data_IF_869353545449
#
_entry.id   IF_869353545449
#
_cell.length_a   1.000
_cell.length_b   1.000
_cell.length_c   1.000
_cell.angle_alpha   90.00
_cell.angle_beta   90.00
_cell.angle_gamma   90.00
#
_symmetry.space_group_name_H-M   'P 1'
#
loop_
_entity.id
_entity.type
_entity.pdbx_description
1 polymer ?
#
# COMPACT_ATOMS: atom_id res chain seq x y z
N UNK A 1 5.88 -2.55 10.13
CA UNK A 1 5.90 -3.84 11.12
C UNK A 1 4.92 -5.11 10.99
N UNK A 2 4.97 -5.25 9.88
CA UNK A 2 3.44 -6.20 9.65
C UNK A 2 3.91 -7.47 10.45
N UNK A 3 5.22 -8.23 10.40
CA UNK A 3 5.67 -9.64 10.89
C UNK A 3 5.60 -9.12 12.97
N UNK A 4 5.91 -8.64 13.51
CA UNK A 4 5.60 -8.30 14.67
C UNK A 4 4.61 -8.40 15.00
N UNK A 5 3.16 -7.50 14.38
CA UNK A 5 2.25 -7.08 14.56
C UNK A 5 0.85 -8.46 14.42
N UNK A 6 2.01 -9.35 13.36
CA UNK A 6 0.92 -10.67 13.17
C UNK A 6 1.25 -11.65 14.29
N UNK A 7 2.28 -11.29 15.02
CA UNK A 7 2.77 -12.28 16.16
C UNK A 7 2.06 -11.61 17.39
N UNK A 8 1.79 -10.22 17.70
CA UNK A 8 1.42 -9.65 18.74
C UNK A 8 -0.31 -10.28 18.58
N UNK A 9 -0.91 -10.02 17.54
CA UNK A 9 -2.15 -10.68 17.06
C UNK A 9 -2.67 -12.49 17.54
N UNK A 10 -1.50 -12.83 16.92
CA UNK A 10 -1.80 -14.42 17.21
C UNK A 10 -1.67 -14.52 18.97
N UNK A 11 -0.89 -14.04 19.86
CA UNK A 11 -0.92 -13.99 21.22
C UNK A 11 -1.64 -13.02 21.96
N UNK A 12 -2.68 -11.92 21.60
CA UNK A 12 -3.56 -11.37 21.86
C UNK A 12 -4.80 -11.75 22.12
N UNK A 13 -5.38 -12.01 20.26
CA UNK A 13 -6.28 -12.31 19.64
C UNK A 13 -6.64 -11.48 18.77
N UNK A 14 -7.30 -11.56 17.38
CA UNK A 14 -7.10 -10.79 16.48
C UNK A 14 -7.94 -8.99 16.65
N UNK A 15 -8.90 -9.53 17.07
CA UNK A 15 -10.03 -8.42 18.06
C UNK A 15 -9.13 -6.81 18.37
N UNK A 16 -8.88 -7.53 19.67
CA UNK A 16 -7.78 -6.48 20.44
C UNK A 16 -6.80 -5.84 19.51
N UNK A 17 -6.08 -6.34 18.99
CA UNK A 17 -4.91 -5.83 18.00
C UNK A 17 -5.57 -4.74 16.88
N UNK A 18 -6.69 -5.10 15.97
CA UNK A 18 -7.69 -4.59 15.18
C UNK A 18 -8.29 -3.29 15.84
N UNK A 19 -8.83 -3.75 16.69
CA UNK A 19 -9.52 -2.34 17.69
C UNK A 19 -8.58 -1.53 18.15
N UNK A 20 -6.73 -1.91 18.58
CA UNK A 20 -6.03 -1.14 18.95
C UNK A 20 -5.81 -0.25 17.70
N UNK A 21 -5.71 -0.92 16.72
CA UNK A 21 -4.85 -0.52 15.25
C UNK A 21 -5.77 0.80 14.56
N UNK A 22 -7.13 0.50 14.91
CA UNK A 22 -8.59 1.64 14.61
C UNK A 22 -8.33 2.43 15.56
N UNK A 23 -8.25 2.42 16.79
CA UNK A 23 -7.77 3.14 17.76
C UNK A 23 -6.80 4.69 17.49
N UNK A 24 -5.39 3.60 17.28
CA UNK A 24 -4.20 4.65 17.16
C UNK A 24 -4.66 5.06 15.79
N UNK A 25 -4.87 4.71 14.67
CA UNK A 25 -5.45 5.72 13.00
C UNK A 25 -6.26 6.85 13.57
N UNK A 26 -7.24 6.34 14.42
CA UNK A 26 -8.67 7.38 14.74
C UNK A 26 -7.83 8.61 15.74
N UNK A 27 -6.80 8.88 16.40
CA UNK A 27 -6.08 9.30 17.24
C UNK A 27 -4.90 10.06 16.37
N UNK A 28 -4.19 9.20 15.23
CA UNK A 28 -3.27 9.66 14.36
C UNK A 28 -3.84 11.48 13.78
N UNK A 29 -4.93 10.46 12.85
CA UNK A 29 -5.90 11.19 12.22
C UNK A 29 -6.71 12.47 12.91
N UNK A 30 -6.77 12.34 13.91
CA UNK A 30 -7.71 13.40 14.45
C UNK A 30 -6.35 14.60 14.89
N UNK A 31 -5.03 14.13 15.47
CA UNK A 31 -4.07 14.98 15.69
C UNK A 31 -3.64 15.68 14.49
N UNK A 32 -3.52 14.86 13.37
CA UNK A 32 -3.33 15.71 11.48
C UNK A 32 -4.26 16.83 11.45
N UNK A 33 -5.80 16.93 11.83
CA UNK A 33 -6.64 17.77 11.57
C UNK A 33 -6.48 18.55 12.38
N UNK A 34 -5.59 18.65 14.04
CA UNK A 34 -5.86 19.90 14.56
C UNK A 34 -4.69 20.80 14.63
N UNK A 35 -3.43 19.83 15.06
CA UNK A 35 -2.12 20.17 15.30
C UNK A 35 -1.26 20.93 13.93
N UNK A 36 -1.20 22.03 14.45
CA UNK A 36 -0.05 22.55 13.18
C UNK A 36 1.51 22.02 14.21
N UNK A 37 1.87 21.62 15.17
CA UNK A 37 3.48 21.20 15.48
C UNK A 37 3.66 20.33 14.83
N UNK A 38 4.92 19.98 14.18
CA UNK A 38 5.37 19.34 13.48
C UNK A 38 6.03 17.89 14.40
N UNK A 39 6.11 17.89 15.89
CA UNK A 39 6.29 17.48 17.24
C UNK A 39 5.56 16.38 17.15
N UNK A 40 4.18 16.79 17.25
CA UNK A 40 3.30 16.42 17.99
C UNK A 40 2.53 15.69 17.06
N UNK A 41 2.79 15.74 15.21
CA UNK A 41 2.45 14.96 13.86
C UNK A 41 3.37 14.19 14.03
N UNK A 42 4.56 13.57 13.91
CA UNK A 42 5.75 12.63 14.26
C UNK A 42 4.86 11.80 15.27
N UNK A 43 4.66 12.74 16.50
CA UNK A 43 4.04 11.58 17.50
C UNK A 43 3.24 10.62 17.14
N UNK A 44 2.30 11.39 16.63
CA UNK A 44 1.31 10.87 15.75
C UNK A 44 1.15 9.55 14.73
N UNK A 45 2.56 9.85 14.03
CA UNK A 45 2.63 8.93 13.04
C UNK A 45 3.53 7.76 13.67
N UNK A 46 4.45 8.14 14.54
CA UNK A 46 4.91 6.59 15.56
C UNK A 46 3.79 5.84 16.33
N UNK A 47 3.07 6.54 16.61
CA UNK A 47 1.71 5.48 16.96
C UNK A 47 0.76 5.21 15.93
N UNK A 48 0.54 5.65 15.14
CA UNK A 48 0.20 4.91 13.84
C UNK A 48 0.67 3.69 12.81
N UNK A 49 2.65 4.24 12.97
CA UNK A 49 3.23 3.17 12.94
C UNK A 49 3.21 1.86 13.71
N UNK A 50 3.44 1.94 14.77
CA UNK A 50 3.41 1.23 15.75
C UNK A 50 1.67 0.29 15.37
N UNK A 51 0.54 0.58 15.19
CA UNK A 51 -0.50 0.56 15.82
C UNK A 51 -0.86 0.19 13.86
N UNK A 52 -0.28 0.20 12.62
CA UNK A 52 -0.44 -0.32 11.58
C UNK A 52 -0.59 -1.04 10.97
N UNK A 53 -1.41 -2.28 11.57
CA UNK A 53 -1.29 -3.93 11.70
C UNK A 53 -2.63 -4.25 10.04
N UNK A 54 -3.15 -3.17 10.13
CA UNK A 54 -4.47 -3.82 9.87
C UNK A 54 -4.77 -4.29 8.86
N UNK A 55 -4.03 -4.41 7.86
CA UNK A 55 -4.33 -5.53 6.76
C UNK A 55 -3.52 -6.82 7.06
N UNK A 56 -2.76 -6.79 7.66
CA UNK A 56 -1.90 -8.07 8.07
C UNK A 56 -3.12 -9.37 9.03
N UNK A 57 -3.78 -8.33 9.88
CA UNK A 57 -4.32 -8.78 10.87
C UNK A 57 -5.57 -8.90 10.37
N UNK A 58 -6.33 -8.11 9.71
CA UNK A 58 -7.61 -8.74 8.65
C UNK A 58 -7.84 -9.60 8.10
N UNK A 59 -6.49 -9.79 7.10
CA UNK A 59 -6.60 -10.91 6.82
C UNK A 59 -6.79 -11.82 7.10
N UNK A 60 -5.66 -12.35 8.61
CA UNK A 60 -5.48 -13.36 8.86
C UNK A 60 -7.05 -13.65 9.71
N UNK A 61 -7.52 -12.47 10.37
CA UNK A 61 -9.16 -12.94 10.97
C UNK A 61 -9.88 -13.36 10.05
N UNK A 62 -10.38 -12.99 8.41
CA UNK A 62 -10.64 -13.80 7.54
C UNK A 62 -10.39 -15.06 7.46
N UNK A 63 -9.21 -15.41 7.40
CA UNK A 63 -8.84 -16.94 7.55
C UNK A 63 -9.43 -17.61 8.34
N UNK A 64 -9.22 -17.08 9.69
CA UNK A 64 -10.08 -17.99 10.80
C UNK A 64 -11.47 -18.23 10.88
N UNK A 65 -12.14 -17.21 10.43
CA UNK A 65 -13.93 -17.16 10.63
C UNK A 65 -14.34 -17.64 8.70
N UNK A 66 -13.56 -17.79 8.08
CA UNK A 66 -13.96 -18.58 6.75
C UNK A 66 -13.36 -20.31 6.28
N UNK A 67 -14.27 -20.89 6.08
CA UNK A 67 -14.13 -21.93 5.37
C UNK A 67 -13.26 -22.28 4.38
N UNK A 68 -12.54 -23.38 4.59
CA UNK A 68 -11.64 -23.70 3.20
C UNK A 68 -12.13 -23.42 1.26
N UNK A 69 -13.85 -23.75 0.96
CA UNK A 69 -13.98 -23.57 0.29
C UNK A 69 -14.34 -22.09 -0.07
N UNK A 70 -14.99 -21.34 0.69
CA UNK A 70 -15.26 -20.40 0.55
C UNK A 70 -14.37 -19.02 0.87
N UNK A 71 -13.13 -19.18 1.47
CA UNK A 71 -11.53 -18.83 1.39
C UNK A 71 -11.46 -17.94 0.42
N UNK A 72 -11.31 -18.41 -0.68
CA UNK A 72 -10.57 -17.81 -2.09
C UNK A 72 -11.78 -16.66 -2.14
N UNK A 73 -12.81 -16.87 -1.87
CA UNK A 73 -14.31 -16.27 -2.02
C UNK A 73 -14.76 -14.50 -1.14
N UNK A 74 -14.13 -14.33 -0.16
CA UNK A 74 -13.76 -13.78 1.18
C UNK A 74 -12.08 -12.77 0.75
N UNK A 75 -11.22 -13.67 0.63
CA UNK A 75 -9.96 -13.25 0.37
C UNK A 75 -9.65 -12.18 -1.10
N UNK A 76 -10.42 -12.72 -1.66
CA UNK A 76 -11.23 -11.70 -3.68
C UNK A 76 -12.00 -10.44 -3.15
N UNK A 77 -12.91 -10.75 -1.97
CA UNK A 77 -14.01 -9.62 -2.11
C UNK A 77 -12.57 -8.28 -0.82
N UNK A 78 -12.18 -8.94 -0.03
CA UNK A 78 -11.32 -8.41 0.80
C UNK A 78 -9.92 -7.63 -0.33
N UNK A 79 -9.76 -8.13 -1.20
CA UNK A 79 -8.59 -7.40 -2.07
C UNK A 79 -9.63 -6.35 -2.66
N UNK A 80 -10.89 -6.73 -3.46
CA UNK A 80 -11.86 -5.53 -4.10
C UNK A 80 -11.99 -4.35 -3.20
N UNK A 81 -12.13 -4.81 -1.72
CA UNK A 81 -12.22 -3.47 -1.14
C UNK A 81 -11.34 -2.46 -0.87
N UNK A 82 -9.70 -3.25 -0.91
CA UNK A 82 -8.51 -2.54 -0.89
C UNK A 82 -8.50 -1.33 -2.06
N UNK A 83 -8.75 -2.26 -2.98
CA UNK A 83 -8.72 -1.72 -4.19
C UNK A 83 -10.27 -0.58 -4.93
N UNK A 84 -10.76 -0.44 -4.31
CA UNK A 84 -12.07 0.74 -4.02
C UNK A 84 -11.89 1.54 -2.93
N UNK A 85 -10.94 1.39 -1.92
CA UNK A 85 -10.52 2.69 -1.09
C UNK A 85 -9.27 3.14 -1.67
N UNK A 86 -8.75 2.28 -2.31
CA UNK A 86 -7.36 3.18 -3.40
C UNK A 86 -7.26 3.99 -4.40
N UNK A 87 -8.98 3.60 -5.16
CA UNK A 87 -9.34 4.77 -5.94
C UNK A 87 -10.37 6.37 -5.54
N UNK A 88 -11.25 5.07 -4.73
CA UNK A 88 -12.35 6.30 -3.88
C UNK A 88 -11.30 6.85 -2.96
N UNK A 89 -10.17 7.13 -2.09
CA UNK A 89 -9.28 7.52 -1.07
C UNK A 89 -8.55 9.01 -2.16
N UNK A 90 -8.04 8.99 -2.87
CA UNK A 90 -7.65 10.29 -3.66
C UNK A 90 -8.55 10.69 -4.20
N UNK A 91 -9.94 10.61 -4.43
CA UNK A 91 -10.81 11.05 -4.91
C UNK A 91 -11.65 12.24 -3.50
N UNK A 92 -11.93 11.37 -2.82
CA UNK A 92 -12.66 12.53 -1.96
C UNK A 92 -11.55 13.09 -0.87
N UNK A 93 -10.24 12.66 -1.08
CA UNK A 93 -8.69 13.17 -0.31
C UNK A 93 -8.90 14.62 -1.25
N UNK A 94 -8.59 14.45 -2.28
CA UNK A 94 -8.92 15.78 -3.02
C UNK A 94 -9.66 16.65 -3.27
N UNK A 95 -11.06 16.07 -3.17
CA UNK A 95 -12.39 17.24 -2.99
C UNK A 95 -12.26 17.71 -1.65
N UNK A 96 -12.29 16.88 -0.35
CA UNK A 96 -12.04 17.62 1.00
C UNK A 96 -10.76 18.20 0.96
N UNK A 97 -9.71 17.66 0.36
CA UNK A 97 -8.41 18.69 0.07
C UNK A 97 -8.82 20.44 -0.11
N UNK A 98 -9.48 20.36 -1.18
CA UNK A 98 -9.68 21.59 -1.97
C UNK A 98 -10.64 22.69 -1.04
N UNK A 99 -11.65 21.86 0.38
CA UNK A 99 -12.08 22.50 0.87
C UNK A 99 -11.11 23.17 2.13
N UNK A 100 -10.01 22.38 2.45
CA UNK A 100 -9.33 22.73 3.30
C UNK A 100 -8.34 21.46 3.48
N UNK A 101 -7.02 22.02 3.98
CA UNK A 101 -5.68 20.79 4.24
C UNK A 101 -6.62 19.84 5.12
N UNK A 102 -6.94 20.17 6.08
CA UNK A 102 -7.28 19.34 7.36
C UNK A 102 -8.38 18.70 7.49
N UNK A 103 -9.40 18.87 6.32
CA UNK A 103 -10.41 18.06 6.35
C UNK A 103 -10.20 16.68 5.88
N UNK A 104 -9.53 16.07 4.93
CA UNK A 104 -9.05 14.98 4.53
C UNK A 104 -8.90 14.11 5.87
N UNK A 105 -8.06 14.83 6.64
CA UNK A 105 -7.68 13.93 7.92
C UNK A 105 -9.03 14.15 9.15
N UNK A 106 -9.56 15.10 8.81
CA UNK A 106 -11.10 15.14 10.27
C UNK A 106 -11.93 13.69 9.76
N UNK A 107 -11.99 13.35 7.95
CA UNK A 107 -12.99 12.86 7.07
C UNK A 107 -12.40 11.20 7.77
N UNK A 108 -10.44 10.98 7.74
CA UNK A 108 -10.14 9.56 7.55
C UNK A 108 -10.43 9.30 9.48
N UNK A 109 -10.31 10.39 10.12
CA UNK A 109 -10.44 9.85 11.79
C UNK A 109 -12.03 9.67 11.97
N UNK A 110 -13.27 10.39 11.66
CA UNK A 110 -14.73 9.87 11.72
C UNK A 110 -14.51 8.59 10.92
N UNK A 111 -14.37 8.05 9.70
CA UNK A 111 -14.04 6.70 9.15
C UNK A 111 -13.48 5.78 10.05
N UNK A 112 -12.15 5.65 10.29
CA UNK A 112 -11.59 5.22 11.63
C UNK A 112 -12.21 5.14 13.13
N UNK A 113 -12.77 6.06 13.45
CA UNK A 113 -13.94 5.87 14.55
C UNK A 113 -14.94 5.19 14.42
N UNK A 114 -15.46 5.28 13.03
CA UNK A 114 -17.17 4.38 13.18
C UNK A 114 -16.54 3.27 12.92
N UNK A 115 -15.24 2.88 12.01
CA UNK A 115 -14.74 1.40 12.09
C UNK A 115 -14.15 0.79 13.17
N UNK A 116 -14.02 1.93 14.41
CA UNK A 116 -13.47 1.37 15.25
C UNK A 116 -14.69 0.59 16.59
N UNK A 117 -15.86 1.89 16.17
CA UNK A 117 -17.17 1.45 16.90
C UNK A 117 -17.88 0.41 16.71
N UNK A 118 -17.77 0.09 15.15
CA UNK A 118 -18.39 -0.78 14.09
C UNK A 118 -17.51 -2.16 15.01
N UNK A 119 -16.47 -2.10 14.80
CA UNK A 119 -15.52 -3.74 15.69
C UNK A 119 -15.57 -3.44 16.94
N UNK A 120 -16.18 -2.80 17.78
CA UNK A 120 -16.35 -2.81 19.28
C UNK A 120 -17.79 -3.30 19.00
N UNK A 121 -18.92 -3.15 18.75
CA UNK A 121 -20.79 -3.87 18.75
C UNK A 121 -20.48 -5.14 17.14
N UNK A 122 -19.74 -5.11 16.81
CA UNK A 122 -19.97 -6.25 15.77
C UNK A 122 -18.90 -7.27 15.79
N UNK A 123 -18.12 -7.08 15.86
CA UNK A 123 -16.66 -8.17 15.92
C UNK A 123 -16.58 -9.28 16.39
N UNK A 124 -16.65 -10.36 16.20
CA UNK A 124 -16.02 -11.24 17.28
C UNK A 124 -14.82 -11.56 17.56
N UNK A 125 -14.33 -12.32 18.71
CA UNK A 125 -13.19 -12.72 18.84
C UNK A 125 -13.05 -14.59 18.12
N UNK A 126 -12.44 -13.86 16.99
CA UNK A 126 -12.22 -15.40 16.08
C UNK A 126 -10.88 -16.29 16.94
N UNK A 127 -9.80 -15.70 17.31
CA UNK A 127 -8.83 -16.31 17.51
C UNK A 127 -9.23 -16.25 19.41
N UNK A 128 -8.86 -17.11 20.44
CA UNK A 128 -8.27 -17.30 21.79
C UNK A 128 -6.61 -17.24 21.60
N UNK A 129 -6.17 -16.09 21.85
CA UNK A 129 -4.84 -15.99 21.71
C UNK A 129 -3.84 -17.07 22.19
N UNK A 130 -2.96 -18.06 21.67
CA UNK A 130 -2.15 -18.74 22.50
C UNK A 130 -0.96 -18.38 22.97
N UNK A 131 -0.65 -18.46 24.59
CA UNK A 131 0.00 -17.74 25.47
C UNK A 131 1.71 -18.72 24.83
N UNK A 132 2.21 -18.34 23.69
CA UNK A 132 3.34 -18.65 23.01
C UNK A 132 4.27 -17.91 23.45
N UNK A 133 5.30 -17.97 23.70
CA UNK A 133 6.64 -17.40 24.19
C UNK A 133 6.86 -16.82 22.75
N UNK A 134 6.88 -15.16 22.17
CA UNK A 134 7.51 -14.60 20.85
C UNK A 134 9.16 -15.40 20.68
N UNK A 135 9.44 -15.60 20.21
CA UNK A 135 10.99 -15.79 19.78
C UNK A 135 11.26 -14.46 19.45
N UNK A 136 12.72 -13.79 20.31
CA UNK A 136 13.09 -13.01 20.44
C UNK A 136 13.56 -12.34 18.53
N UNK A 137 14.15 -13.72 17.90
CA UNK A 137 14.04 -13.86 16.71
C UNK A 137 13.20 -13.01 15.57
N UNK A 138 12.08 -13.44 16.02
CA UNK A 138 10.72 -12.82 15.40
C UNK A 138 10.91 -11.35 15.09
N UNK A 139 11.76 -10.26 15.99
CA UNK A 139 12.15 -9.11 15.52
C UNK A 139 13.25 -8.74 15.00
N UNK A 140 14.14 -9.79 14.30
CA UNK A 140 15.46 -9.51 13.54
C UNK A 140 15.01 -9.74 12.12
N UNK A 141 14.35 -8.41 11.51
CA UNK A 141 14.51 -8.58 10.40
C UNK A 141 15.70 -9.40 9.40
N UNK A 142 17.23 -8.53 9.71
CA UNK A 142 18.60 -8.82 9.40
C UNK A 142 18.72 -10.00 9.32
N UNK A 143 18.02 -11.34 10.07
CA UNK A 143 18.30 -12.54 9.86
C UNK A 143 17.69 -13.08 8.83
N UNK A 144 16.73 -13.03 8.14
CA UNK A 144 16.31 -13.54 7.10
C UNK A 144 17.29 -13.21 5.71
N UNK A 145 17.94 -11.82 6.06
CA UNK A 145 18.79 -11.40 4.91
C UNK A 145 20.28 -12.46 4.58
N UNK A 146 20.53 -13.14 6.14
CA UNK A 146 21.77 -14.07 6.11
C UNK A 146 21.80 -15.04 5.51
N UNK A 147 20.48 -15.80 5.02
CA UNK A 147 20.55 -16.82 4.08
C UNK A 147 20.23 -16.36 2.73
N UNK A 148 20.00 -15.26 2.06
CA UNK A 148 20.33 -15.04 1.13
C UNK A 148 21.13 -14.31 0.67
N UNK A 149 22.27 -14.22 1.43
CA UNK A 149 23.56 -13.78 0.91
C UNK A 149 24.55 -14.67 0.62
N UNK A 150 24.07 -16.07 0.60
CA UNK A 150 24.32 -17.37 0.08
C UNK A 150 24.21 -17.45 -1.85
N UNK A 151 23.87 -16.95 -2.29
CA UNK A 151 22.49 -17.06 -3.56
C UNK A 151 22.63 -16.08 -4.97
N UNK A 152 23.76 -15.70 -5.27
CA UNK A 152 24.26 -14.40 -5.61
C UNK A 152 22.76 -13.98 -6.43
N UNK A 153 22.24 -14.79 -7.03
CA UNK A 153 20.44 -14.56 -7.88
C UNK A 153 19.81 -13.70 -6.91
N UNK A 154 19.58 -14.26 -6.03
CA UNK A 154 18.90 -13.75 -4.92
C UNK A 154 19.05 -12.68 -4.76
N UNK A 155 19.95 -12.58 -4.43
CA UNK A 155 20.40 -11.21 -3.95
C UNK A 155 20.52 -10.23 -4.65
N UNK A 156 20.78 -10.38 -6.36
CA UNK A 156 20.83 -9.91 -7.63
C UNK A 156 19.07 -9.05 -7.47
N UNK A 157 18.24 -10.29 -7.57
CA UNK A 157 16.41 -10.02 -7.18
C UNK A 157 16.22 -8.92 -6.17
N UNK A 158 16.82 -9.59 -4.83
CA UNK A 158 16.22 -8.43 -4.37
C UNK A 158 16.87 -6.86 -4.15
N UNK A 159 18.09 -6.94 -5.01
CA UNK A 159 18.20 -5.13 -5.23
C UNK A 159 17.65 -5.10 -6.53
N UNK A 160 17.01 -5.54 -7.33
CA UNK A 160 15.77 -5.32 -8.27
C UNK A 160 14.98 -4.95 -7.79
N UNK A 161 14.84 -5.31 -6.95
CA UNK A 161 13.14 -5.15 -5.76
C UNK A 161 13.96 -4.07 -5.38
N UNK A 162 14.34 -3.47 -4.88
CA UNK A 162 14.65 -2.45 -3.74
C UNK A 162 14.48 -1.19 -4.74
N UNK A 163 15.59 -1.51 -5.80
CA UNK A 163 15.78 -0.12 -6.85
C UNK A 163 14.20 -0.10 -7.44
N UNK A 164 12.87 -0.98 -7.68
CA UNK A 164 12.05 -0.57 -8.31
C UNK A 164 11.24 0.09 -6.73
N UNK A 165 11.36 -0.73 -5.86
CA UNK A 165 10.28 -0.02 -4.58
C UNK A 165 10.99 1.45 -4.23
N UNK A 166 12.29 1.87 -4.46
CA UNK A 166 12.64 3.13 -4.58
C UNK A 166 12.18 3.86 -5.26
N UNK A 167 11.80 3.69 -6.74
CA UNK A 167 11.79 4.36 -7.86
C UNK A 167 9.97 4.86 -7.74
N UNK A 168 9.02 3.82 -7.06
CA UNK A 168 8.10 3.60 -7.09
C UNK A 168 7.81 4.65 -5.50
N UNK A 169 8.40 5.28 -4.79
CA UNK A 169 8.09 6.11 -3.55
C UNK A 169 8.32 7.06 -4.47
N UNK A 170 9.42 7.49 -5.60
CA UNK A 170 9.19 8.70 -6.03
C UNK A 170 8.08 9.97 -6.29
N UNK A 171 7.10 9.10 -7.01
CA UNK A 171 5.70 9.69 -7.61
C UNK A 171 4.98 9.72 -6.13
N UNK A 172 4.88 9.03 -5.05
CA UNK A 172 4.43 9.38 -3.95
C UNK A 172 4.50 10.19 -2.85
N UNK A 173 5.50 10.68 -3.27
CA UNK A 173 6.47 11.52 -2.35
C UNK A 173 5.95 13.14 -3.36
N UNK A 174 6.22 13.52 -4.47
CA UNK A 174 6.53 14.33 -4.98
C UNK A 174 5.35 14.63 -6.54
N UNK A 175 4.38 13.66 -6.23
CA UNK A 175 3.11 14.07 -7.74
C UNK A 175 2.35 15.14 -7.23
N UNK A 176 2.34 15.09 -5.86
CA UNK A 176 1.31 16.27 -5.67
C UNK A 176 2.18 17.97 -5.65
N UNK A 177 3.44 17.56 -5.14
CA UNK A 177 3.91 18.74 -5.47
C UNK A 177 4.37 19.36 -6.76
N UNK A 178 4.58 18.56 -7.77
CA UNK A 178 5.25 18.58 -9.09
C UNK A 178 3.91 19.03 -9.50
N UNK A 179 2.28 18.72 -9.63
CA UNK A 179 1.52 18.63 -10.06
C UNK A 179 0.66 20.27 -9.82
N UNK A 180 1.30 20.81 -8.40
CA UNK A 180 0.79 22.22 -8.12
C UNK A 180 1.43 22.75 -8.70
N UNK A 181 2.83 22.81 -8.65
CA UNK A 181 4.43 23.59 -9.11
C UNK A 181 4.04 23.98 -10.55
N UNK A 182 4.18 22.52 -11.33
CA UNK A 182 4.65 22.72 -12.69
C UNK A 182 2.82 22.72 -13.68
N UNK A 183 2.16 22.56 -12.78
CA UNK A 183 0.48 22.59 -13.92
C UNK A 183 -0.47 23.37 -13.23
N UNK A 184 -0.10 24.08 -11.88
CA UNK A 184 -1.00 24.57 -11.30
C UNK A 184 -2.90 23.42 -10.89
N UNK A 185 -2.23 22.48 -10.81
CA UNK A 185 -3.57 21.51 -10.32
C UNK A 185 -3.80 21.83 -8.92
N UNK A 186 -5.66 21.94 -9.12
CA UNK A 186 -6.07 22.05 -7.26
C UNK A 186 -5.71 20.75 -6.77
N UNK A 187 -6.13 20.23 -5.85
CA UNK A 187 -6.27 19.56 -5.06
C UNK A 187 -7.22 18.19 -5.44
N UNK A 188 -8.01 19.08 -5.90
CA UNK A 188 -8.93 17.92 -7.43
C UNK A 188 -8.60 17.36 -7.96
N UNK A 189 -7.98 18.26 -9.06
CA UNK A 189 -7.39 17.24 -9.77
C UNK A 189 -5.97 16.62 -10.00
N UNK A 190 -5.34 16.86 -8.83
CA UNK A 190 -4.03 16.11 -8.13
C UNK A 190 -5.02 14.88 -7.72
N UNK A 191 -6.32 14.61 -7.16
CA UNK A 191 -7.18 13.21 -6.34
C UNK A 191 -7.33 12.45 -7.29
N UNK A 192 -8.21 13.38 -8.78
CA UNK A 192 -8.76 12.59 -9.92
C UNK A 192 -7.46 11.63 -10.39
N UNK A 193 -6.64 12.36 -10.38
CA UNK A 193 -4.83 11.98 -11.20
C UNK A 193 -4.63 10.89 -10.45
N UNK A 194 -4.49 11.27 -9.44
CA UNK A 194 -3.99 9.42 -8.94
C UNK A 194 -5.26 8.32 -8.61
N UNK A 195 -6.39 8.65 -8.46
CA UNK A 195 -7.90 8.03 -8.69
C UNK A 195 -7.48 7.23 -10.19
N UNK A 196 -6.87 7.84 -11.57
CA UNK A 196 -7.09 7.66 -12.46
C UNK A 196 -5.80 6.06 -12.87
N UNK A 197 -4.65 7.04 -12.31
CA UNK A 197 -3.21 6.25 -12.28
C UNK A 197 -3.56 4.87 -11.60
N UNK A 198 -4.26 4.78 -10.70
CA UNK A 198 -4.38 3.72 -9.55
C UNK A 198 -5.38 2.60 -10.68
N UNK A 199 -6.84 2.96 -11.19
CA UNK A 199 -7.46 2.24 -12.53
C UNK A 199 -6.43 2.23 -13.44
N UNK A 200 -6.00 2.72 -14.14
CA UNK A 200 -5.17 2.22 -15.06
C UNK A 200 -3.74 1.39 -14.49
N UNK A 201 -3.22 1.36 -13.63
CA UNK A 201 -2.33 0.24 -12.59
C UNK A 201 -2.71 -0.94 -12.76
N UNK A 202 -4.20 -1.11 -12.31
CA UNK A 202 -4.66 -2.05 -11.68
C UNK A 202 -5.04 -2.87 -13.43
N UNK A 203 -5.59 -2.17 -14.37
CA UNK A 203 -6.10 -2.44 -15.71
C UNK A 203 -4.53 -3.26 -16.02
N UNK A 204 -3.56 -2.41 -16.25
CA UNK A 204 -2.14 -2.99 -16.30
C UNK A 204 -1.92 -4.25 -15.97
N UNK A 205 -1.74 -4.44 -14.57
CA UNK A 205 -1.56 -5.67 -14.06
C UNK A 205 -2.74 -6.74 -14.21
N UNK A 206 -3.64 -6.74 -14.20
CA UNK A 206 -4.56 -7.50 -14.82
C UNK A 206 -4.94 -8.18 -16.18
N UNK A 207 -4.43 -6.75 -17.53
CA UNK A 207 -4.41 -7.32 -18.22
C UNK A 207 -3.29 -7.53 -19.44
N UNK A 208 -2.36 -6.78 -18.65
CA UNK A 208 -0.84 -6.49 -19.84
C UNK A 208 0.35 -7.60 -19.12
N UNK A 209 0.48 -8.20 -17.64
CA UNK A 209 1.42 -8.76 -17.42
C UNK A 209 1.06 -10.25 -17.62
N UNK A 210 -0.01 -11.13 -17.58
CA UNK A 210 0.05 -11.98 -18.47
C UNK A 210 0.39 -12.22 -19.58
N UNK A 211 -0.32 -11.56 -20.80
CA UNK A 211 0.65 -11.28 -21.85
C UNK A 211 1.79 -11.55 -22.23
N UNK A 212 1.92 -10.42 -21.37
CA UNK A 212 3.51 -10.15 -21.53
C UNK A 212 4.74 -10.82 -21.21
N UNK A 213 4.67 -11.44 -19.85
CA UNK A 213 5.36 -12.49 -19.60
C UNK A 213 5.12 -13.96 -20.51
N UNK A 214 3.88 -14.07 -21.07
CA UNK A 214 3.87 -15.07 -21.88
C UNK A 214 4.99 -15.23 -22.78
N UNK A 215 4.95 -14.02 -23.37
CA UNK A 215 4.85 -13.37 -25.00
C UNK A 215 7.11 -13.12 -24.90
N UNK A 216 7.35 -12.88 -23.72
CA UNK A 216 8.81 -12.42 -23.76
C UNK A 216 9.79 -12.86 -22.92
N UNK A 217 8.85 -13.19 -21.78
CA UNK A 217 9.52 -14.19 -20.86
C UNK A 217 9.29 -13.05 -19.44
N UNK A 218 9.72 -13.34 -18.40
CA UNK A 218 9.74 -12.91 -16.90
C UNK A 218 10.95 -12.12 -17.00
N UNK A 219 12.09 -12.01 -17.73
CA UNK A 219 13.46 -11.41 -17.54
C UNK A 219 12.96 -9.80 -18.17
N UNK A 220 12.11 -10.44 -19.40
CA UNK A 220 12.29 -9.17 -20.43
C UNK A 220 10.90 -8.39 -20.23
N UNK A 221 9.71 -8.92 -19.32
CA UNK A 221 8.64 -8.22 -18.77
C UNK A 221 9.38 -7.47 -17.88
N UNK A 222 9.76 -7.50 -16.62
CA UNK A 222 11.07 -6.25 -16.00
C UNK A 222 11.18 -5.81 -16.78
N UNK A 223 12.45 -5.45 -17.51
CA UNK A 223 13.07 -5.06 -18.28
C UNK A 223 11.94 -4.29 -19.05
N UNK A 224 10.96 -4.63 -19.52
CA UNK A 224 10.06 -3.94 -20.68
C UNK A 224 9.47 -2.77 -19.42
N UNK A 225 9.03 -3.21 -17.95
CA UNK A 225 8.52 -2.05 -17.34
C UNK A 225 8.98 -1.15 -16.27
N UNK A 226 10.61 -1.61 -16.37
CA UNK A 226 11.27 -0.61 -16.01
C UNK A 226 11.83 0.22 -17.20
N UNK A 227 11.81 0.22 -18.34
CA UNK A 227 11.72 0.79 -19.15
C UNK A 227 10.83 1.81 -19.86
N UNK A 228 9.65 1.62 -19.84
CA UNK A 228 8.08 1.84 -19.36
C UNK A 228 8.72 3.16 -18.61
N UNK A 229 8.46 2.93 -17.33
CA UNK A 229 8.99 4.11 -15.90
C UNK A 229 10.07 5.22 -16.35
N UNK A 230 11.10 4.41 -17.16
CA UNK A 230 12.09 5.52 -17.03
C UNK A 230 11.40 6.46 -18.28
N UNK A 231 10.91 5.38 -19.76
CA UNK A 231 10.65 6.92 -20.17
C UNK A 231 9.56 7.94 -19.67
N UNK A 232 8.20 6.99 -19.23
CA UNK A 232 7.55 8.01 -18.51
C UNK A 232 8.64 9.32 -17.79
N UNK A 233 8.70 8.87 -16.45
CA UNK A 233 9.53 9.89 -15.98
C UNK A 233 10.77 10.92 -16.89
N UNK A 234 11.15 10.78 -17.86
CA UNK A 234 11.71 11.21 -19.20
C UNK A 234 11.27 12.23 -19.75
N UNK A 235 9.42 11.80 -20.17
CA UNK A 235 8.79 12.16 -20.75
C UNK A 235 7.65 13.23 -20.38
N UNK A 236 7.83 13.12 -18.75
CA UNK A 236 7.32 13.86 -17.34
C UNK A 236 7.94 15.34 -17.24
N UNK A 237 9.56 15.29 -17.17
CA UNK A 237 10.66 16.10 -17.28
C UNK A 237 10.32 17.17 -17.72
N UNK A 238 9.79 17.06 -19.37
CA UNK A 238 9.60 18.02 -20.83
C UNK A 238 8.46 18.40 -20.88
N UNK A 239 7.18 18.04 -19.60
CA UNK A 239 5.65 18.35 -19.92
C UNK A 239 5.64 19.61 -19.19
N UNK A 240 5.05 20.37 -19.90
CA UNK A 240 4.78 21.75 -20.31
C UNK A 240 3.18 21.97 -19.88
N UNK A 241 2.05 21.51 -20.38
CA UNK A 241 0.90 21.76 -20.03
C UNK A 241 0.33 19.86 -18.93
N UNK A 242 -0.33 20.24 -18.44
CA UNK A 242 -1.19 19.31 -17.23
C UNK A 242 -1.76 18.48 -18.43
N UNK A 243 -2.20 18.54 -19.13
CA UNK A 243 -2.81 17.75 -19.77
C UNK A 243 -2.23 16.28 -20.37
N UNK A 244 -0.75 17.10 -20.48
CA UNK A 244 0.62 16.00 -21.02
C UNK A 244 0.68 14.80 -20.46
N UNK A 245 -0.03 15.16 -18.75
CA UNK A 245 0.25 14.11 -17.76
C UNK A 245 -0.71 12.59 -17.94
N UNK A 246 -1.65 13.11 -18.87
CA UNK A 246 -2.39 11.74 -18.58
C UNK A 246 -2.16 10.55 -19.55
N UNK A 247 -1.70 10.80 -20.67
CA UNK A 247 -1.27 9.68 -21.76
C UNK A 247 0.05 9.25 -21.36
N UNK A 248 1.03 9.90 -20.45
CA UNK A 248 2.33 9.28 -19.64
C UNK A 248 1.84 8.82 -18.42
N UNK A 249 1.27 9.01 -17.38
CA UNK A 249 0.20 7.80 -16.62
C UNK A 249 0.33 6.34 -17.40
N UNK A 250 -0.45 5.93 -18.73
CA UNK A 250 -0.99 5.02 -18.90
C UNK A 250 0.71 4.27 -19.50
N UNK A 251 1.35 5.03 -19.49
CA UNK A 251 3.30 4.67 -19.38
C UNK A 251 4.08 3.94 -18.69
N UNK A 252 3.72 5.06 -17.52
CA UNK A 252 4.06 4.76 -15.66
C UNK A 252 3.27 3.88 -14.85
N UNK A 253 1.78 3.56 -15.83
CA UNK A 253 0.71 2.03 -15.10
C UNK A 253 1.07 0.84 -15.46
N UNK A 254 2.05 1.00 -16.77
CA UNK A 254 2.37 -0.05 -17.42
C UNK A 254 4.05 -0.74 -16.71
N UNK A 255 4.71 -0.16 -16.06
CA UNK A 255 5.67 -0.64 -15.34
C UNK A 255 4.88 -1.19 -14.06
N UNK A 256 4.07 -1.54 -13.87
CA UNK A 256 3.51 -2.37 -12.77
C UNK A 256 3.58 -3.35 -13.07
N UNK A 257 3.73 -3.86 -14.34
CA UNK A 257 3.94 -5.38 -14.75
C UNK A 257 5.31 -6.18 -14.07
N UNK A 258 6.51 -4.98 -13.52
CA UNK A 258 7.43 -5.51 -13.85
C UNK A 258 7.57 -6.66 -11.86
N UNK A 259 6.64 -6.04 -10.97
CA UNK A 259 6.39 -6.91 -9.53
C UNK A 259 5.98 -8.22 -9.81
N UNK A 260 5.16 -8.52 -10.30
CA UNK A 260 4.22 -9.77 -10.30
C UNK A 260 5.15 -10.37 -11.40
N UNK A 261 6.34 -10.11 -12.42
CA UNK A 261 7.27 -11.06 -12.70
C UNK A 261 8.02 -11.47 -12.21
N UNK A 262 8.95 -10.30 -11.44
CA UNK A 262 10.06 -10.30 -10.27
C UNK A 262 9.82 -11.47 -8.84
N UNK A 263 8.34 -11.45 -8.47
CA UNK A 263 7.75 -11.87 -7.84
C UNK A 263 7.82 -13.65 -7.98
N UNK A 264 7.48 -13.52 -9.46
CA UNK A 264 7.08 -15.18 -10.53
C UNK A 264 8.78 -15.94 -11.02
N UNK A 265 9.56 -15.17 -10.56
CA UNK A 265 11.00 -15.19 -10.93
C UNK A 265 11.47 -15.78 -9.59
N UNK A 266 11.09 -15.41 -7.99
CA UNK A 266 11.62 -15.33 -6.92
C UNK A 266 11.37 -16.79 -6.61
N UNK A 267 10.08 -17.18 -6.78
CA UNK A 267 9.27 -18.18 -6.20
C UNK A 267 9.41 -19.54 -7.00
N UNK A 268 10.25 -19.51 -8.17
CA UNK A 268 11.06 -20.33 -9.25
C UNK A 268 12.19 -20.64 -8.27
N UNK A 269 13.35 -20.20 -7.49
CA UNK A 269 14.60 -20.00 -6.85
C UNK A 269 14.33 -20.88 -5.06
N UNK A 270 13.14 -20.86 -4.95
CA UNK A 270 13.05 -21.26 -3.78
C UNK A 270 12.13 -22.82 -3.65
#
# INVERSE_FOLDING_TARGET
CAPVLGALSDRFGRRPVLLASLLGATIDYAIMATTPVLWILYAGRIVAGITGATGAVAGAYIADITDGEDRARHFGLMSACFGVGMVAGPVAGGLLGAISLHAPFLAAAVLNGLNLLLGCFLMQESHKGERRPMPLRAFNPVSSFRWARGMTIVAALMTVFFIMQLVGQVPAALWVIFGEDRFRWSATMIGLSLAVFGILHALAQAFVTGPATKRFGEKQAIIAGMAADALGYVLLAFATRGWMAFPIMILLASGGIGMPALQAMLSRQV
#
